data_IF_745484690162
#
_entry.id   IF_745484690162
#
_cell.length_a   1.000
_cell.length_b   1.000
_cell.length_c   1.000
_cell.angle_alpha   90.00
_cell.angle_beta   90.00
_cell.angle_gamma   90.00
#
_symmetry.space_group_name_H-M   'P 1'
#
loop_
_entity.id
_entity.type
_entity.pdbx_description
1 polymer ?
#
# COMPACT_ATOMS: atom_id res chain seq x y z
N UNK A 1 15.95 7.72 19.54
CA UNK A 1 14.67 6.90 18.67
C UNK A 1 14.14 7.64 17.98
N UNK A 2 13.63 6.95 16.70
CA UNK A 2 13.28 7.94 15.64
C UNK A 2 12.09 6.75 15.02
N UNK A 3 11.56 7.72 14.01
CA UNK A 3 10.91 6.76 13.08
C UNK A 3 11.68 5.46 11.83
N UNK A 4 11.35 4.62 12.33
CA UNK A 4 11.46 3.31 11.28
C UNK A 4 10.66 3.11 10.15
N UNK A 5 11.71 3.53 9.24
CA UNK A 5 10.61 3.05 7.99
C UNK A 5 10.55 1.53 7.96
N UNK A 6 9.07 1.12 7.53
CA UNK A 6 8.59 -0.24 7.41
C UNK A 6 8.33 -0.28 5.59
N UNK A 7 7.69 -1.98 5.48
CA UNK A 7 7.62 -1.89 4.02
C UNK A 7 6.76 -3.20 4.17
N UNK A 8 5.55 -3.65 4.05
CA UNK A 8 4.71 -4.46 3.54
C UNK A 8 4.80 -5.15 1.86
N UNK A 9 4.51 -6.12 2.10
CA UNK A 9 4.02 -6.49 0.35
C UNK A 9 2.85 -6.79 0.39
N UNK A 10 2.10 -6.31 -0.86
CA UNK A 10 0.75 -6.45 -0.50
C UNK A 10 0.45 -6.90 -2.04
N UNK A 11 -0.82 -7.39 -2.17
CA UNK A 11 -1.38 -7.77 -3.40
C UNK A 11 -3.04 -7.28 -3.75
N UNK A 12 -3.24 -6.58 -4.87
CA UNK A 12 -4.85 -6.01 -5.22
C UNK A 12 -5.01 -6.50 -6.91
N UNK A 13 -6.49 -6.75 -6.84
CA UNK A 13 -6.89 -7.05 -8.05
C UNK A 13 -7.55 -5.30 -8.46
N UNK A 14 -7.82 -5.21 -9.66
CA UNK A 14 -8.25 -4.19 -10.48
C UNK A 14 -9.05 -4.02 -9.60
N UNK A 15 -10.07 -4.74 -9.12
CA UNK A 15 -11.62 -4.15 -8.78
C UNK A 15 -11.14 -3.51 -7.20
N UNK A 16 -10.34 -3.63 -6.46
CA UNK A 16 -9.83 -3.72 -5.22
C UNK A 16 -9.05 -2.21 -5.84
N UNK A 17 -8.25 -2.37 -6.43
CA UNK A 17 -7.76 -0.40 -6.49
C UNK A 17 -8.69 0.16 -7.33
N UNK A 18 -9.18 -0.43 -7.67
CA UNK A 18 -10.68 1.24 -8.52
C UNK A 18 -11.40 1.54 -7.51
N UNK A 19 -11.70 0.31 -6.36
CA UNK A 19 -12.51 0.50 -5.11
C UNK A 19 -11.68 2.17 -4.20
N UNK A 20 -10.46 1.26 -3.96
CA UNK A 20 -9.67 2.63 -3.42
C UNK A 20 -9.72 3.74 -4.17
N UNK A 21 -8.81 4.00 -5.31
CA UNK A 21 -8.47 5.10 -6.16
C UNK A 21 -9.89 6.09 -6.43
N UNK A 22 -11.01 4.91 -6.83
CA UNK A 22 -11.67 6.08 -7.06
C UNK A 22 -13.05 6.47 -6.68
N UNK A 23 -13.06 4.86 -6.21
CA UNK A 23 -14.36 5.29 -5.51
C UNK A 23 -14.43 5.24 -3.88
N UNK A 24 -13.21 5.48 -3.16
CA UNK A 24 -12.71 5.87 -1.82
C UNK A 24 -12.86 4.65 -0.60
N UNK A 25 -13.18 3.58 -1.55
CA UNK A 25 -13.88 1.85 -0.26
C UNK A 25 -12.36 1.85 0.27
N UNK A 26 -12.78 1.76 1.57
CA UNK A 26 -12.00 0.71 2.26
C UNK A 26 -11.81 -0.67 1.84
N UNK A 27 -10.34 -1.25 1.27
CA UNK A 27 -10.04 -2.56 0.65
C UNK A 27 -9.42 -3.30 1.47
N UNK A 28 -9.71 -4.63 2.06
CA UNK A 28 -9.29 -5.73 2.63
C UNK A 28 -8.10 -6.10 1.43
N UNK A 29 -6.75 -6.12 2.33
CA UNK A 29 -5.75 -6.83 1.52
C UNK A 29 -4.50 -7.61 2.18
N UNK A 30 -3.82 -8.32 1.69
CA UNK A 30 -3.53 -9.44 2.36
C UNK A 30 -2.12 -9.52 2.06
N UNK A 31 -1.82 -9.11 3.53
CA UNK A 31 0.14 -9.22 3.58
C UNK A 31 0.63 -10.76 3.97
N UNK A 32 2.16 -10.95 4.04
CA UNK A 32 2.73 -11.50 3.83
C UNK A 32 1.95 -12.18 5.45
N UNK A 33 2.09 -11.66 6.90
CA UNK A 33 1.41 -11.81 7.86
C UNK A 33 -0.16 -11.85 8.23
N UNK A 34 -0.65 -10.78 7.93
CA UNK A 34 -2.02 -10.58 8.42
C UNK A 34 -2.87 -9.62 7.09
N UNK A 35 -3.96 -9.78 7.07
CA UNK A 35 -4.68 -9.33 6.47
C UNK A 35 -4.53 -7.92 6.92
N UNK A 36 -4.43 -6.52 6.13
CA UNK A 36 -4.78 -4.80 6.68
C UNK A 36 -5.54 -4.38 5.50
N UNK A 37 -6.46 -3.51 6.23
CA UNK A 37 -7.23 -2.34 5.44
C UNK A 37 -6.37 -1.47 5.28
N UNK A 38 -6.78 -0.46 3.89
CA UNK A 38 -6.38 0.70 3.12
C UNK A 38 -7.36 0.95 2.98
N UNK A 39 -7.27 1.96 2.85
CA UNK A 39 -8.19 3.50 2.95
C UNK A 39 -8.18 4.84 2.93
N UNK A 40 -8.72 5.91 2.32
CA UNK A 40 -8.34 6.72 1.48
C UNK A 40 -7.25 6.22 0.28
N UNK A 41 -7.34 7.56 -0.73
CA UNK A 41 -6.37 8.03 -1.94
C UNK A 41 -5.95 9.26 -1.89
N UNK A 42 -4.51 8.73 -1.49
CA UNK A 42 -3.50 10.67 -2.27
C UNK A 42 -3.76 10.55 -3.87
N UNK A 43 -2.63 11.35 -4.08
CA UNK A 43 -1.95 11.40 -5.60
C UNK A 43 -1.65 10.38 -6.05
N UNK A 44 -2.42 9.70 -7.68
CA UNK A 44 -1.84 8.84 -7.82
C UNK A 44 -1.66 9.35 -9.38
N UNK A 45 -0.26 8.22 -9.74
CA UNK A 45 0.28 8.39 -10.69
C UNK A 45 0.53 6.99 -11.27
N UNK A 46 1.10 6.70 -12.63
CA UNK A 46 1.26 5.25 -12.88
C UNK A 46 2.90 5.96 -13.94
N UNK A 47 3.80 5.19 -14.05
CA UNK A 47 5.19 4.99 -14.63
C UNK A 47 5.27 3.62 -15.35
N UNK A 48 5.96 3.80 -16.65
CA UNK A 48 6.05 2.43 -17.43
C UNK A 48 7.38 1.97 -16.95
N UNK A 49 7.31 0.55 -16.29
CA UNK A 49 8.47 -0.91 -15.90
C UNK A 49 8.93 -0.16 -17.45
N UNK A 50 10.38 0.40 -17.18
CA UNK A 50 11.36 -0.34 -18.71
C UNK A 50 12.24 -1.17 -18.43
N UNK A 51 12.21 -2.15 -17.29
CA UNK A 51 13.28 -2.78 -17.06
C UNK A 51 12.68 -4.14 -16.92
N UNK A 52 11.54 -4.32 -16.51
CA UNK A 52 10.82 -5.34 -16.75
C UNK A 52 9.64 -5.97 -17.44
N UNK A 53 9.16 -4.55 -18.00
CA UNK A 53 7.51 -4.37 -18.51
C UNK A 53 6.83 -4.02 -17.64
N UNK A 54 5.34 -3.53 -17.99
CA UNK A 54 4.65 -3.79 -17.14
C UNK A 54 4.22 -1.92 -16.89
N UNK A 55 3.42 -1.49 -15.81
CA UNK A 55 2.97 -0.44 -15.51
C UNK A 55 3.15 -0.29 -13.62
N UNK A 56 4.38 0.44 -13.54
CA UNK A 56 3.95 0.61 -11.76
C UNK A 56 2.91 1.68 -11.16
N UNK A 57 1.87 1.57 -10.77
CA UNK A 57 1.39 2.54 -9.48
C UNK A 57 1.67 2.68 -8.76
N UNK A 58 1.24 4.09 -8.28
CA UNK A 58 2.30 4.81 -6.84
C UNK A 58 0.95 6.02 -6.70
N UNK A 59 0.73 5.53 -5.27
CA UNK A 59 -0.06 6.76 -4.78
C UNK A 59 -0.09 6.20 -3.19
N UNK A 60 -0.63 7.28 -2.39
CA UNK A 60 -0.62 7.63 -1.11
C UNK A 60 -1.44 7.07 -0.31
N UNK A 61 -1.89 6.24 0.38
CA UNK A 61 -2.98 5.58 1.10
C UNK A 61 -2.80 5.69 2.47
N UNK A 62 -3.99 5.06 3.77
CA UNK A 62 -3.60 5.05 4.71
C UNK A 62 -4.02 3.53 4.94
N UNK A 63 -3.13 3.09 6.10
CA UNK A 63 -3.43 1.50 6.70
C UNK A 63 -3.84 1.62 7.89
N UNK A 64 -4.75 0.21 8.23
CA UNK A 64 -5.45 0.51 9.60
C UNK A 64 -4.38 -0.83 9.71
N UNK A 65 -3.21 -1.04 11.05
CA UNK A 65 -2.63 -1.90 11.35
C UNK A 65 -3.20 -2.11 12.68
N UNK A 66 -3.41 -3.13 13.14
CA UNK A 66 -4.42 -3.87 14.37
C UNK A 66 -4.64 -2.26 15.59
N UNK A 67 -5.38 -1.31 14.47
CA UNK A 67 -6.09 -0.64 15.23
C UNK A 67 -4.68 1.07 15.32
N UNK A 68 -4.33 1.02 14.88
CA UNK A 68 -3.01 1.91 14.26
C UNK A 68 -3.46 2.56 12.76
N UNK A 69 -3.59 3.40 12.66
CA UNK A 69 -3.64 4.41 11.67
C UNK A 69 -2.64 5.06 10.89
N UNK A 70 -1.88 4.46 9.89
CA UNK A 70 -0.42 5.01 9.34
C UNK A 70 -0.72 5.75 8.16
N UNK A 71 -0.04 6.68 7.65
CA UNK A 71 0.38 7.19 6.44
C UNK A 71 1.11 6.01 5.64
N UNK A 72 0.77 5.60 4.32
CA UNK A 72 1.65 4.70 3.55
C UNK A 72 1.97 5.18 2.58
N UNK A 73 2.96 5.40 0.99
CA UNK A 73 3.24 5.26 -0.30
C UNK A 73 3.37 3.45 -0.65
N UNK A 74 1.99 3.27 -1.39
CA UNK A 74 2.33 2.73 -2.34
C UNK A 74 3.06 2.42 -3.29
N UNK A 75 3.56 1.34 -3.71
CA UNK A 75 4.11 0.78 -5.77
C UNK A 75 4.11 0.18 -5.82
N UNK A 76 3.21 -0.15 -6.64
CA UNK A 76 2.30 -1.34 -7.02
C UNK A 76 2.78 -1.94 -8.79
N UNK A 77 3.33 -3.20 -8.97
CA UNK A 77 3.38 -3.23 -10.41
C UNK A 77 2.45 -4.35 -11.11
N UNK A 78 2.49 -3.68 -11.93
CA UNK A 78 0.92 -4.88 -12.80
C UNK A 78 1.69 -5.14 -14.30
N UNK A 79 1.70 -6.47 -14.57
CA UNK A 79 1.76 -6.86 -16.04
C UNK A 79 0.79 -6.84 -17.17
N UNK A 80 -0.03 -7.30 -16.35
CA UNK A 80 -1.47 -8.35 -16.83
C UNK A 80 -3.01 -6.79 -17.09
N UNK A 81 -2.55 -6.15 -16.14
CA UNK A 81 -4.07 -4.89 -15.71
C UNK A 81 -4.64 -5.10 -14.65
N UNK A 82 -4.70 -6.57 -14.14
CA UNK A 82 -5.87 -7.26 -13.08
C UNK A 82 -5.34 -7.77 -11.93
N UNK A 83 -3.61 -8.07 -12.04
CA UNK A 83 -3.01 -7.76 -10.38
C UNK A 83 -2.03 -6.92 -10.40
N UNK A 84 -2.12 -6.43 -8.86
CA UNK A 84 -0.86 -5.20 -8.88
C UNK A 84 -0.32 -5.84 -7.20
N UNK A 85 0.80 -6.08 -7.48
CA UNK A 85 1.66 -6.88 -6.67
C UNK A 85 2.95 -5.61 -6.39
N UNK A 86 2.97 -5.22 -5.27
CA UNK A 86 4.07 -4.30 -4.91
C UNK A 86 4.20 -4.36 -3.36
N UNK A 87 4.72 -2.63 -3.07
CA UNK A 87 5.05 -2.48 -1.36
C UNK A 87 4.24 -1.40 -1.02
N UNK A 88 4.17 -1.29 0.01
CA UNK A 88 3.63 -0.05 1.05
C UNK A 88 4.64 0.43 2.04
N UNK A 89 5.39 1.29 1.69
CA UNK A 89 6.07 2.05 2.91
C UNK A 89 5.91 2.69 3.79
N UNK A 90 5.85 2.84 4.53
CA UNK A 90 5.13 3.67 5.81
C UNK A 90 5.92 3.80 6.96
N UNK A 91 6.15 4.95 7.89
CA UNK A 91 7.01 5.71 8.99
C UNK A 91 6.40 4.99 10.26
N UNK A 92 6.78 3.88 11.21
CA UNK A 92 6.25 3.61 12.06
C UNK A 92 7.11 3.94 13.76
N UNK A 93 7.00 4.12 14.59
CA UNK A 93 7.51 5.06 16.01
C UNK A 93 6.92 3.81 16.74
N UNK A 94 7.94 2.55 17.03
CA UNK A 94 8.31 1.78 17.69
C UNK A 94 7.83 2.08 19.52
N UNK A 95 6.52 1.63 19.60
CA UNK A 95 6.50 1.86 21.14
C UNK A 95 7.47 1.37 22.56
N UNK A 96 8.88 1.32 22.20
CA UNK A 96 10.03 1.43 22.72
C UNK A 96 10.18 2.15 23.65
N UNK A 97 8.92 2.72 24.51
CA UNK A 97 9.05 3.84 25.83
C UNK A 97 8.69 2.75 27.22
N UNK A 98 9.33 1.14 27.14
CA UNK A 98 9.84 1.18 28.27
C UNK A 98 10.99 1.96 29.32
N UNK A 99 10.50 2.34 30.35
CA UNK A 99 11.06 3.04 31.23
C UNK A 99 12.30 4.22 31.38
#
# INVERSE_FOLDING_TARGET
MGFQKKSLIISLTREELIGLIIDNKAVVTKTEDKPITLSGSGTYTNEPDYKNGGVSHIFFTNIDFDGEYLWAKATLLSYDGQTFIGTLAYDHFPDNMSE
#
